data_IF_833214861632
#
_entry.id   IF_833214861632
#
_cell.length_a   1.000
_cell.length_b   1.000
_cell.length_c   1.000
_cell.angle_alpha   90.00
_cell.angle_beta   90.00
_cell.angle_gamma   90.00
#
_symmetry.space_group_name_H-M   'P 1'
#
loop_
_entity.id
_entity.type
_entity.pdbx_description
1 polymer ?
#
# COMPACT_ATOMS: atom_id res chain seq x y z
N UNK A 1 -39.83 31.55 6.61
CA UNK A 1 -39.66 30.30 6.51
C UNK A 1 -38.01 30.28 6.03
N UNK A 2 -38.05 30.60 4.83
CA UNK A 2 -36.91 30.34 4.12
C UNK A 2 -35.34 30.88 5.34
N UNK A 3 -35.37 31.94 5.71
CA UNK A 3 -34.62 32.77 6.40
C UNK A 3 -33.80 32.18 7.67
N UNK A 4 -35.22 31.05 8.24
CA UNK A 4 -35.17 30.59 9.50
C UNK A 4 -34.35 28.92 9.11
N UNK A 5 -34.77 28.27 7.96
CA UNK A 5 -34.41 26.84 7.68
C UNK A 5 -32.72 27.30 6.98
N UNK A 6 -32.08 28.49 6.60
CA UNK A 6 -31.07 28.78 6.33
C UNK A 6 -29.85 29.17 7.10
N UNK A 7 -30.79 30.13 8.12
CA UNK A 7 -30.01 30.07 9.53
C UNK A 7 -29.80 29.21 10.56
N UNK A 8 -30.19 28.34 10.80
CA UNK A 8 -30.28 26.90 11.40
C UNK A 8 -28.94 25.90 10.58
N UNK A 9 -29.16 26.05 9.24
CA UNK A 9 -28.70 25.17 8.53
C UNK A 9 -27.04 25.38 8.28
N UNK A 10 -26.67 26.97 8.50
CA UNK A 10 -25.52 27.53 8.61
C UNK A 10 -25.14 27.38 10.25
N UNK A 11 -25.91 27.28 11.26
CA UNK A 11 -25.46 27.55 12.26
C UNK A 11 -24.72 25.85 13.05
N UNK A 12 -25.90 24.86 12.44
CA UNK A 12 -25.25 23.59 12.89
C UNK A 12 -23.94 23.56 11.81
N UNK A 13 -23.72 23.85 10.38
CA UNK A 13 -22.56 23.66 9.52
C UNK A 13 -21.63 23.82 10.24
N UNK A 14 -21.82 25.50 10.54
CA UNK A 14 -20.36 26.21 11.61
C UNK A 14 -19.70 25.20 12.32
N UNK A 15 -20.75 24.89 13.32
CA UNK A 15 -20.68 23.84 14.63
C UNK A 15 -19.83 22.85 14.43
N UNK A 16 -20.14 21.93 13.49
CA UNK A 16 -19.70 21.23 12.93
C UNK A 16 -18.10 21.31 12.23
N UNK A 17 -17.99 21.94 11.46
CA UNK A 17 -16.74 22.18 10.87
C UNK A 17 -15.91 22.87 11.78
N UNK A 18 -16.70 23.88 13.29
CA UNK A 18 -15.74 23.50 14.03
C UNK A 18 -14.77 22.46 14.84
N UNK A 19 -15.57 22.13 15.16
CA UNK A 19 -15.55 20.29 15.49
C UNK A 19 -14.45 19.87 15.00
N UNK A 20 -14.60 19.30 14.07
CA UNK A 20 -14.13 18.73 12.44
C UNK A 20 -12.57 19.42 12.74
N UNK A 21 -12.38 20.58 12.68
CA UNK A 21 -11.01 20.68 13.09
C UNK A 21 -10.54 21.36 14.02
N UNK A 22 -11.09 21.05 15.38
CA UNK A 22 -10.63 20.91 16.39
C UNK A 22 -9.91 19.60 16.44
N UNK A 23 -10.90 18.73 16.01
CA UNK A 23 -10.35 17.13 15.75
C UNK A 23 -8.75 16.93 15.02
N UNK A 24 -8.85 17.92 13.69
CA UNK A 24 -8.09 17.54 12.90
C UNK A 24 -7.04 18.05 13.46
N UNK A 25 -6.53 18.76 14.79
CA UNK A 25 -5.52 19.58 14.98
C UNK A 25 -5.01 18.58 16.28
N UNK A 26 -6.16 17.80 16.80
CA UNK A 26 -5.60 16.74 17.37
C UNK A 26 -5.23 15.45 17.09
N UNK A 27 -5.70 15.19 15.57
CA UNK A 27 -5.13 13.86 14.81
C UNK A 27 -3.78 14.52 14.74
N UNK A 28 -3.68 15.80 13.97
CA UNK A 28 -2.24 16.06 13.73
C UNK A 28 -1.07 15.87 14.93
N UNK A 29 -1.71 16.37 16.11
CA UNK A 29 -0.39 16.44 17.47
C UNK A 29 -0.31 14.88 17.54
N UNK A 30 -1.09 13.67 17.42
CA UNK A 30 -1.40 12.11 17.39
C UNK A 30 -0.67 11.76 16.81
N UNK A 31 -0.60 11.91 15.32
CA UNK A 31 0.00 11.73 14.85
C UNK A 31 1.66 12.26 14.80
N UNK A 32 1.98 13.41 15.00
CA UNK A 32 3.23 13.50 15.78
C UNK A 32 3.75 12.86 16.68
N UNK A 33 3.03 12.72 17.68
CA UNK A 33 3.28 11.83 19.24
C UNK A 33 3.55 10.43 18.71
N UNK A 34 3.05 9.64 17.31
CA UNK A 34 3.05 8.27 17.09
C UNK A 34 4.82 8.34 16.10
N UNK A 35 4.63 9.38 15.48
CA UNK A 35 6.07 9.32 14.54
C UNK A 35 7.15 9.58 15.68
N UNK A 36 7.00 9.87 16.82
CA UNK A 36 8.36 10.16 17.77
C UNK A 36 8.58 8.37 18.34
N UNK A 37 7.71 7.41 17.94
CA UNK A 37 7.81 6.04 18.82
C UNK A 37 8.57 5.53 17.59
N UNK A 38 8.07 5.73 16.29
CA UNK A 38 9.18 5.16 15.35
C UNK A 38 10.06 4.81 15.80
N UNK A 39 11.14 3.81 15.06
CA UNK A 39 12.39 3.15 15.04
C UNK A 39 13.64 4.26 14.45
N UNK A 40 13.09 4.77 13.62
CA UNK A 40 13.98 6.49 13.30
C UNK A 40 14.64 7.22 14.14
N UNK A 41 13.70 6.74 15.13
CA UNK A 41 14.04 8.16 16.28
C UNK A 41 15.20 7.31 17.22
N UNK A 42 15.53 6.04 17.29
CA UNK A 42 16.78 5.34 17.96
C UNK A 42 17.82 5.60 17.56
N UNK A 43 17.78 5.98 16.71
CA UNK A 43 19.22 6.01 15.71
C UNK A 43 20.24 7.15 16.57
N UNK A 44 19.98 8.47 16.98
CA UNK A 44 20.87 9.22 18.45
C UNK A 44 21.11 8.12 19.32
N UNK A 45 20.35 7.74 19.64
CA UNK A 45 20.28 6.93 21.11
C UNK A 45 21.51 5.73 20.98
N UNK A 46 21.17 4.71 19.62
CA UNK A 46 22.42 4.12 19.63
C UNK A 46 23.73 4.53 19.19
N UNK A 47 23.78 5.37 18.44
CA UNK A 47 25.16 6.37 17.88
C UNK A 47 25.98 7.03 19.30
N UNK A 48 25.20 7.34 20.26
CA UNK A 48 25.20 7.67 21.47
C UNK A 48 26.34 6.62 22.39
N UNK A 49 25.81 5.80 22.28
CA UNK A 49 25.80 4.52 23.02
C UNK A 49 27.01 3.78 22.63
N UNK A 50 27.06 3.62 21.45
CA UNK A 50 28.27 3.26 20.60
C UNK A 50 29.64 3.64 20.86
N UNK A 51 29.19 5.27 20.41
CA UNK A 51 30.32 6.38 20.74
C UNK A 51 30.92 6.22 21.98
N UNK A 52 30.49 6.30 23.20
CA UNK A 52 30.83 6.18 24.63
C UNK A 52 31.70 4.67 25.01
N UNK A 53 31.37 3.91 24.56
CA UNK A 53 32.02 2.43 24.40
C UNK A 53 34.00 3.17 23.45
N UNK A 54 33.90 4.01 22.84
CA UNK A 54 34.68 4.48 22.16
C UNK A 54 35.76 5.75 23.08
N UNK A 55 35.15 6.51 23.89
CA UNK A 55 35.47 8.05 24.08
C UNK A 55 35.43 7.99 26.13
N UNK A 56 36.21 7.64 26.50
CA UNK A 56 36.77 7.47 28.13
C UNK A 56 37.46 9.09 27.94
N UNK A 57 37.87 10.13 27.23
CA UNK A 57 38.41 11.13 27.02
C UNK A 57 38.00 12.43 27.36
N UNK A 58 36.95 12.51 26.45
CA UNK A 58 36.18 13.72 26.27
C UNK A 58 34.66 14.13 26.82
N UNK A 59 34.85 14.99 28.18
CA UNK A 59 33.19 15.25 28.47
C UNK A 59 32.73 16.15 27.89
N UNK A 60 32.21 16.16 26.18
CA UNK A 60 30.98 16.89 26.13
C UNK A 60 29.63 16.81 26.54
N UNK A 61 28.82 17.38 27.28
CA UNK A 61 27.59 16.99 27.75
C UNK A 61 26.65 16.14 26.73
N UNK A 62 25.98 14.92 26.80
CA UNK A 62 25.43 14.74 25.81
C UNK A 62 24.10 15.63 26.02
N UNK A 63 23.43 15.74 24.26
CA UNK A 63 21.99 16.66 24.74
C UNK A 63 20.94 15.48 25.01
N UNK A 64 20.09 15.84 25.78
CA UNK A 64 19.53 15.11 26.66
C UNK A 64 18.32 15.20 25.75
N UNK A 65 17.87 13.19 25.17
CA UNK A 65 16.72 13.08 24.25
C UNK A 65 16.03 13.56 25.11
N UNK A 66 14.76 14.48 24.76
CA UNK A 66 13.06 14.03 25.42
C UNK A 66 12.57 12.41 24.93
N UNK A 67 12.35 11.93 26.04
CA UNK A 67 11.58 10.78 26.11
C UNK A 67 10.17 10.87 25.40
N UNK A 68 9.51 10.57 24.64
CA UNK A 68 8.14 10.16 24.52
C UNK A 68 7.49 9.62 25.86
N UNK A 69 6.19 10.52 26.09
CA UNK A 69 5.63 10.03 27.25
C UNK A 69 5.74 11.27 28.08
N UNK A 70 7.18 11.82 28.40
CA UNK A 70 7.57 13.48 28.97
C UNK A 70 6.47 14.37 29.30
N UNK A 71 5.70 14.61 27.49
CA UNK A 71 4.76 15.64 27.23
C UNK A 71 3.29 15.53 28.14
N UNK A 72 3.32 14.01 28.60
CA UNK A 72 2.20 14.08 29.33
C UNK A 72 2.09 13.88 30.78
N UNK A 73 3.73 13.96 31.34
CA UNK A 73 3.73 14.01 32.37
C UNK A 73 3.03 15.35 33.63
N UNK A 74 2.47 15.52 33.66
CA UNK A 74 1.32 17.00 34.23
C UNK A 74 1.92 17.52 35.64
N UNK A 75 2.33 18.36 35.87
CA UNK A 75 2.84 18.80 36.90
C UNK A 75 1.39 19.49 37.61
N UNK A 76 1.14 20.42 37.26
CA UNK A 76 -0.36 21.26 37.58
C UNK A 76 -1.02 21.25 36.55
N UNK A 77 -2.11 21.62 36.98
CA UNK A 77 -3.18 21.79 35.75
C UNK A 77 -3.68 23.61 35.68
N UNK A 78 -2.57 24.29 35.91
CA UNK A 78 -2.42 25.79 35.78
C UNK A 78 -2.32 25.75 34.36
N UNK A 79 -1.09 25.06 34.02
CA UNK A 79 -0.33 24.86 32.63
C UNK A 79 -1.19 24.21 31.44
N UNK A 80 -1.79 25.34 31.47
CA UNK A 80 -2.65 24.62 29.75
C UNK A 80 -1.89 24.02 28.87
N UNK A 81 -1.78 22.91 28.44
CA UNK A 81 -0.70 22.64 27.13
C UNK A 81 -2.25 23.03 25.95
N UNK A 82 -1.65 23.13 24.72
CA UNK A 82 -2.29 23.24 23.26
C UNK A 82 -3.15 21.95 23.71
N UNK A 83 -3.04 20.57 24.00
CA UNK A 83 -3.41 19.80 23.34
C UNK A 83 -4.76 20.21 24.74
N UNK A 84 -4.82 20.42 25.96
CA UNK A 84 -5.70 20.86 26.88
C UNK A 84 -6.74 21.54 26.23
N UNK A 85 -6.33 22.97 25.97
CA UNK A 85 -7.32 23.59 25.33
C UNK A 85 -7.96 23.06 23.81
N UNK A 86 -7.16 22.29 23.21
CA UNK A 86 -7.84 21.26 22.13
C UNK A 86 -9.22 20.32 22.86
N UNK A 87 -8.89 19.71 23.57
CA UNK A 87 -9.47 18.87 24.09
C UNK A 87 -11.18 19.47 25.03
N UNK A 88 -10.41 20.51 25.60
CA UNK A 88 -11.27 21.28 26.53
C UNK A 88 -12.56 21.79 25.04
N UNK A 89 -12.09 22.70 24.27
CA UNK A 89 -13.43 23.18 23.10
C UNK A 89 -14.18 21.81 22.32
N UNK A 90 -12.91 20.84 22.39
CA UNK A 90 -13.51 19.46 21.90
C UNK A 90 -15.11 19.34 22.70
N UNK A 91 -14.78 19.34 23.84
CA UNK A 91 -15.80 18.60 24.95
C UNK A 91 -17.15 19.38 24.81
N UNK A 92 -16.67 20.69 25.24
CA UNK A 92 -17.84 21.88 25.08
C UNK A 92 -18.46 21.37 24.13
N UNK A 93 -18.17 21.78 22.40
CA UNK A 93 -18.70 21.59 21.24
C UNK A 93 -19.66 20.01 21.14
N UNK A 94 -18.68 19.65 21.56
CA UNK A 94 -19.44 18.40 21.05
C UNK A 94 -20.59 17.85 21.66
N UNK A 95 -20.61 18.56 23.60
CA UNK A 95 -21.99 18.86 24.40
C UNK A 95 -22.88 19.39 23.67
N UNK A 96 -22.64 20.78 23.37
CA UNK A 96 -23.92 21.67 22.19
C UNK A 96 -24.51 20.40 20.72
N UNK A 97 -23.50 19.59 20.54
CA UNK A 97 -23.61 19.19 18.95
C UNK A 97 -25.07 17.96 19.73
N UNK A 98 -24.42 17.18 20.41
CA UNK A 98 -25.12 16.28 21.44
C UNK A 98 -26.73 16.48 22.01
N UNK A 99 -26.61 17.98 22.42
CA UNK A 99 -27.66 18.12 23.15
C UNK A 99 -29.07 17.96 22.86
N UNK A 100 -29.11 17.83 21.58
CA UNK A 100 -30.90 17.38 20.74
C UNK A 100 -30.05 16.71 19.63
N UNK A 101 -30.84 15.22 20.17
CA UNK A 101 -30.85 14.53 18.91
C UNK A 101 -31.32 15.30 17.46
N UNK A 102 -32.18 16.26 17.72
CA UNK A 102 -33.10 16.35 16.75
C UNK A 102 -33.41 17.99 16.82
N UNK A 103 -33.53 18.78 15.95
CA UNK A 103 -34.19 19.89 16.12
C UNK A 103 -35.34 20.29 15.21
N UNK A 104 -36.37 20.95 15.13
CA UNK A 104 -37.20 20.76 14.17
C UNK A 104 -37.88 21.94 14.38
N UNK A 105 -37.57 22.82 12.96
CA UNK A 105 -38.06 23.99 12.30
C UNK A 105 -38.85 24.28 11.38
N UNK A 106 -40.32 24.43 11.81
CA UNK A 106 -40.89 24.51 10.50
C UNK A 106 -41.94 23.13 10.08
N UNK A 107 -41.65 22.52 9.07
CA UNK A 107 -41.65 21.43 8.87
C UNK A 107 -40.64 20.59 8.55
N UNK A 108 -39.48 21.47 8.77
CA UNK A 108 -38.42 20.51 8.36
C UNK A 108 -37.68 19.86 9.89
N UNK A 109 -36.47 18.97 9.70
CA UNK A 109 -36.53 18.28 11.06
C UNK A 109 -34.91 18.21 10.51
N UNK A 110 -34.25 18.91 11.58
CA UNK A 110 -32.47 18.81 11.52
C UNK A 110 -31.69 17.73 12.44
N UNK A 111 -31.04 17.23 12.17
CA UNK A 111 -29.91 16.52 13.21
C UNK A 111 -28.64 17.10 12.95
N UNK A 112 -28.44 17.47 14.35
CA UNK A 112 -27.23 18.27 14.34
C UNK A 112 -25.94 17.08 14.03
N UNK A 113 -25.96 15.63 14.85
CA UNK A 113 -24.42 15.10 14.82
C UNK A 113 -24.35 14.35 12.93
N UNK A 114 -25.18 14.51 12.60
CA UNK A 114 -25.47 14.31 10.70
C UNK A 114 -24.30 14.85 10.34
N UNK A 115 -24.51 16.21 10.69
CA UNK A 115 -23.73 17.39 10.01
C UNK A 115 -22.01 17.14 10.22
N UNK A 116 -22.20 16.72 11.64
CA UNK A 116 -20.39 16.31 12.07
C UNK A 116 -20.51 15.20 11.33
N UNK A 117 -20.84 13.97 11.65
CA UNK A 117 -20.42 12.93 10.94
C UNK A 117 -20.02 13.04 9.12
N UNK A 118 -21.03 13.60 8.50
CA UNK A 118 -20.50 13.90 7.17
C UNK A 118 -19.53 15.07 6.67
N UNK A 119 -19.08 15.62 7.82
CA UNK A 119 -17.62 16.46 8.35
C UNK A 119 -16.28 15.79 8.33
N UNK A 120 -16.53 14.72 9.33
CA UNK A 120 -15.42 13.78 9.63
C UNK A 120 -15.40 12.67 8.83
N UNK A 121 -16.29 12.10 7.87
CA UNK A 121 -16.24 11.62 6.97
C UNK A 121 -15.18 12.57 5.69
N UNK A 122 -15.79 13.15 5.20
CA UNK A 122 -15.08 14.25 4.04
C UNK A 122 -13.65 14.35 4.33
N UNK A 123 -13.45 14.41 5.92
CA UNK A 123 -12.20 15.59 6.30
C UNK A 123 -11.13 14.25 6.28
N UNK A 124 -11.67 12.81 7.01
CA UNK A 124 -10.88 11.62 7.20
C UNK A 124 -10.62 11.30 5.47
N UNK A 125 -11.18 10.65 4.52
CA UNK A 125 -11.11 10.70 3.41
C UNK A 125 -9.93 11.47 2.90
N UNK A 126 -10.15 12.94 2.56
CA UNK A 126 -8.88 13.80 2.03
C UNK A 126 -7.94 13.31 3.34
N UNK A 127 -7.83 13.28 4.64
CA UNK A 127 -6.64 12.90 5.22
C UNK A 127 -5.89 11.99 5.17
N UNK A 128 -7.04 10.51 4.69
CA UNK A 128 -5.78 9.27 3.97
C UNK A 128 -5.02 9.62 2.91
N UNK A 129 -5.42 10.02 2.03
CA UNK A 129 -4.64 10.66 0.52
C UNK A 129 -3.49 12.17 0.86
N UNK A 130 -3.88 13.13 1.50
CA UNK A 130 -3.33 13.93 2.02
C UNK A 130 -1.79 13.51 3.02
N UNK A 131 -2.03 11.96 3.91
CA UNK A 131 -1.02 11.27 4.60
C UNK A 131 -0.13 10.55 3.94
N UNK A 132 -0.60 10.47 2.31
CA UNK A 132 0.42 9.42 1.80
C UNK A 132 1.39 9.93 1.17
N UNK A 133 1.45 11.27 1.09
CA UNK A 133 2.46 12.50 1.05
C UNK A 133 3.56 12.04 -0.70
N UNK A 134 2.47 11.93 -1.40
CA UNK A 134 2.50 11.92 -2.92
C UNK A 134 2.85 13.30 -3.48
N UNK A 135 4.20 13.35 -4.59
CA UNK A 135 4.81 14.58 -5.07
C UNK A 135 4.88 14.14 -6.32
N UNK A 136 4.46 13.83 -7.23
CA UNK A 136 4.82 13.43 -8.78
C UNK A 136 5.63 14.23 -9.15
N UNK A 137 6.47 15.36 -8.95
CA UNK A 137 8.02 16.10 -9.71
C UNK A 137 9.39 15.33 -8.76
N UNK A 138 8.71 15.14 -7.97
CA UNK A 138 10.04 14.24 -6.83
C UNK A 138 9.67 13.26 -6.93
N UNK A 139 8.67 12.46 -6.97
CA UNK A 139 8.75 11.15 -7.05
C UNK A 139 8.40 10.24 -5.59
N UNK A 140 8.55 11.38 -4.32
CA UNK A 140 8.35 11.49 -3.09
C UNK A 140 6.85 9.98 -3.09
N UNK A 141 7.20 9.76 -2.19
CA UNK A 141 6.06 8.94 -1.08
C UNK A 141 6.55 8.91 0.29
N UNK A 142 5.21 8.57 1.25
CA UNK A 142 5.50 7.77 2.15
C UNK A 142 5.75 6.60 2.38
N UNK A 143 6.54 6.31 3.74
CA UNK A 143 6.61 4.33 3.64
C UNK A 143 5.16 4.31 3.93
N UNK A 144 5.09 3.06 3.74
CA UNK A 144 3.59 2.33 3.81
C UNK A 144 3.27 2.25 6.01
N UNK A 145 4.63 1.53 6.14
CA UNK A 145 4.62 2.00 7.97
C UNK A 145 4.22 2.69 8.20
N UNK A 146 5.12 4.21 7.98
CA UNK A 146 4.93 5.34 8.30
C UNK A 146 3.30 5.70 8.09
N UNK A 147 3.17 5.60 7.11
CA UNK A 147 1.45 6.22 7.13
C UNK A 147 0.52 5.13 7.26
N UNK A 148 0.25 4.11 7.76
CA UNK A 148 -0.01 2.87 8.87
C UNK A 148 -0.07 3.50 10.31
N UNK A 149 1.11 4.13 10.86
CA UNK A 149 1.47 4.67 11.91
C UNK A 149 0.44 5.73 12.24
N UNK A 150 0.21 6.40 11.01
CA UNK A 150 -0.39 7.56 10.48
C UNK A 150 -2.00 7.46 10.20
N UNK A 151 -2.45 6.54 10.14
CA UNK A 151 -3.74 6.30 9.67
C UNK A 151 -4.12 5.47 11.49
N UNK A 152 -3.26 4.76 11.79
CA UNK A 152 -3.64 4.14 13.25
C UNK A 152 -3.95 5.28 14.26
N UNK A 153 -3.05 6.34 14.01
CA UNK A 153 -2.99 7.55 15.51
C UNK A 153 -4.36 8.15 14.51
N UNK A 154 -4.52 8.65 13.52
CA UNK A 154 -5.80 9.18 13.15
C UNK A 154 -7.24 8.72 13.54
N UNK A 155 -7.31 7.03 13.41
CA UNK A 155 -8.17 6.36 13.95
C UNK A 155 -8.90 6.04 15.36
N UNK A 156 -7.80 6.06 16.10
CA UNK A 156 -7.78 6.45 17.38
C UNK A 156 -8.32 7.61 17.94
N UNK A 157 -7.89 8.74 17.24
CA UNK A 157 -8.63 9.64 17.45
C UNK A 157 -9.86 10.02 17.55
N UNK A 158 -10.31 10.06 16.26
CA UNK A 158 -11.70 9.66 15.58
C UNK A 158 -12.87 8.67 16.67
N UNK A 159 -12.25 7.45 17.28
CA UNK A 159 -12.97 6.39 17.89
C UNK A 159 -12.85 7.34 19.15
N UNK A 160 -12.31 8.15 19.86
CA UNK A 160 -12.26 8.76 20.98
C UNK A 160 -13.81 9.69 21.00
N UNK A 161 -14.22 10.20 19.78
CA UNK A 161 -15.15 10.85 18.95
C UNK A 161 -16.57 10.36 19.98
N UNK A 162 -16.71 8.90 19.56
CA UNK A 162 -17.61 8.28 19.75
C UNK A 162 -18.13 8.07 21.76
N UNK A 163 -17.18 8.55 22.67
CA UNK A 163 -17.21 8.95 24.18
C UNK A 163 -18.06 10.42 24.27
N UNK A 164 -17.98 11.27 23.01
CA UNK A 164 -18.36 12.66 23.50
C UNK A 164 -20.05 12.96 22.45
N UNK A 165 -19.90 12.67 21.56
CA UNK A 165 -21.48 12.53 20.89
C UNK A 165 -21.72 10.87 20.24
N UNK A 166 -22.85 10.89 20.20
CA UNK A 166 -23.60 9.70 19.81
C UNK A 166 -23.37 9.37 17.78
N UNK A 167 -22.49 9.33 17.67
CA UNK A 167 -22.01 9.14 15.74
C UNK A 167 -21.80 7.77 15.86
N UNK A 168 -21.91 7.20 14.54
CA UNK A 168 -21.17 5.63 14.46
C UNK A 168 -19.81 5.90 13.58
N UNK A 169 -18.44 5.84 14.33
CA UNK A 169 -17.32 5.82 13.91
C UNK A 169 -17.08 4.92 12.87
N UNK A 170 -17.58 3.42 13.69
CA UNK A 170 -16.88 2.53 12.60
C UNK A 170 -17.77 2.41 11.23
N UNK A 171 -19.17 3.30 11.03
CA UNK A 171 -19.37 3.60 9.69
C UNK A 171 -18.32 4.35 8.66
N UNK A 172 -18.27 5.67 9.51
CA UNK A 172 -17.23 6.45 8.84
C UNK A 172 -15.83 5.42 8.33
N UNK A 173 -15.29 4.64 9.26
CA UNK A 173 -14.07 3.81 8.81
C UNK A 173 -14.46 3.21 7.85
N UNK A 174 -15.54 2.28 7.55
CA UNK A 174 -15.70 1.12 6.79
C UNK A 174 -15.92 2.15 5.07
N UNK A 175 -16.70 3.21 5.25
CA UNK A 175 -16.77 3.89 3.85
C UNK A 175 -15.89 4.48 3.56
N UNK A 176 -14.79 5.57 4.44
CA UNK A 176 -13.52 5.91 3.68
C UNK A 176 -12.17 4.79 3.29
N UNK A 177 -12.26 4.41 4.36
CA UNK A 177 -10.81 2.73 4.47
C UNK A 177 -11.27 2.07 3.13
N UNK A 178 -12.53 1.42 3.07
CA UNK A 178 -12.62 0.61 1.87
C UNK A 178 -12.88 1.65 0.44
N UNK A 179 -13.25 2.38 0.47
CA UNK A 179 -12.74 3.53 -0.72
C UNK A 179 -11.32 3.38 -0.70
N UNK A 180 -10.41 3.07 -0.17
CA UNK A 180 -8.95 3.68 -0.52
C UNK A 180 -8.47 2.17 -1.19
N UNK A 181 -9.03 1.30 -1.10
CA UNK A 181 -8.69 0.02 -1.78
C UNK A 181 -8.74 0.08 -2.85
N UNK A 182 -9.67 1.04 -3.83
CA UNK A 182 -9.95 0.57 -5.32
C UNK A 182 -9.21 1.71 -5.82
N UNK A 183 -9.03 1.69 -7.17
CA UNK A 183 -8.54 2.62 -8.14
C UNK A 183 -8.96 4.03 -7.71
N UNK A 184 -10.04 4.50 -7.56
CA UNK A 184 -10.71 5.62 -7.37
C UNK A 184 -11.85 5.54 -6.57
N UNK A 185 -11.73 6.60 -5.32
CA UNK A 185 -12.64 6.67 -4.66
C UNK A 185 -14.36 7.28 -5.18
N UNK A 186 -15.59 7.52 -4.17
CA UNK A 186 -16.43 8.25 -4.73
C UNK A 186 -16.93 9.23 -5.39
N UNK A 187 -15.67 10.44 -5.46
CA UNK A 187 -15.48 11.27 -5.98
C UNK A 187 -14.53 11.49 -7.71
N UNK A 188 -14.03 10.32 -7.50
CA UNK A 188 -12.98 10.34 -8.72
C UNK A 188 -11.64 10.33 -8.63
N UNK A 189 -11.54 10.56 -7.25
CA UNK A 189 -9.82 10.99 -6.88
C UNK A 189 -8.99 9.55 -6.50
N UNK A 190 -7.79 9.61 -6.80
CA UNK A 190 -7.16 8.55 -6.88
C UNK A 190 -6.71 8.24 -5.18
N UNK A 191 -6.93 6.95 -5.06
CA UNK A 191 -6.79 6.33 -3.43
C UNK A 191 -5.62 6.22 -3.33
N UNK A 192 -5.36 5.73 -1.89
CA UNK A 192 -3.84 4.90 -1.88
C UNK A 192 -3.31 4.08 -2.55
N UNK A 193 -4.05 3.24 -2.90
CA UNK A 193 -4.24 1.54 -3.42
C UNK A 193 -3.49 2.05 -5.28
N UNK A 194 -4.24 2.96 -5.74
CA UNK A 194 -3.61 3.67 -6.72
C UNK A 194 -2.31 4.05 -6.64
N UNK A 195 -2.19 4.98 -5.97
CA UNK A 195 -0.96 5.89 -5.72
C UNK A 195 0.24 5.22 -5.40
N UNK A 196 -0.05 4.18 -4.50
CA UNK A 196 1.26 2.79 -4.23
C UNK A 196 1.02 2.20 -5.35
N UNK A 197 0.06 1.77 -6.23
CA UNK A 197 0.34 0.89 -7.08
C UNK A 197 1.13 1.65 -8.66
N UNK A 198 0.48 2.71 -8.92
CA UNK A 198 1.77 3.44 -9.38
C UNK A 198 3.06 3.80 -9.13
N UNK A 199 3.15 4.08 -8.29
CA UNK A 199 4.54 4.07 -7.54
C UNK A 199 5.29 2.91 -7.53
N UNK A 200 4.83 2.06 -7.33
CA UNK A 200 5.89 0.48 -7.43
C UNK A 200 6.19 0.21 -8.87
N UNK A 201 4.90 0.52 -9.49
CA UNK A 201 5.20 0.07 -11.03
C UNK A 201 6.35 1.02 -12.38
N UNK A 202 5.91 2.86 -12.00
CA UNK A 202 6.65 3.44 -12.38
C UNK A 202 7.58 3.85 -12.30
N UNK A 203 7.94 3.75 -11.24
CA UNK A 203 8.95 4.69 -10.04
C UNK A 203 10.42 3.57 -9.71
N UNK A 204 9.72 2.48 -9.02
CA UNK A 204 10.82 1.41 -8.47
C UNK A 204 11.17 0.46 -9.26
N UNK A 205 10.30 -0.70 -9.73
CA UNK A 205 10.15 -1.34 -11.01
C UNK A 205 11.02 -1.14 -12.51
N UNK A 206 10.62 0.27 -12.64
CA UNK A 206 11.16 1.00 -13.70
C UNK A 206 13.05 0.92 -13.25
N UNK A 207 13.08 1.55 -12.44
CA UNK A 207 14.74 1.36 -12.03
C UNK A 207 15.43 0.66 -11.71
N UNK A 208 14.46 -0.56 -11.59
CA UNK A 208 15.50 -2.03 -11.55
C UNK A 208 15.82 -2.21 -12.36
N UNK A 209 14.63 -2.22 -13.69
CA UNK A 209 14.77 -2.33 -15.18
C UNK A 209 16.00 -1.62 -15.70
N UNK A 210 16.17 -0.77 -15.08
CA UNK A 210 17.73 0.03 -15.40
C UNK A 210 18.75 -0.30 -14.84
N UNK A 211 18.94 -1.77 -14.07
CA UNK A 211 19.77 -1.77 -13.28
C UNK A 211 20.48 -1.25 -12.36
N UNK A 212 19.62 -0.15 -11.95
CA UNK A 212 20.08 0.40 -10.43
C UNK A 212 20.03 -0.38 -8.78
N UNK A 213 19.03 -0.77 -9.17
CA UNK A 213 17.96 -1.76 -8.33
C UNK A 213 18.44 -3.01 -8.28
N UNK A 214 18.41 -4.26 -7.63
CA UNK A 214 18.06 -5.66 -7.48
C UNK A 214 17.19 -6.29 -6.27
N UNK A 215 16.82 -7.10 -7.00
CA UNK A 215 16.04 -8.00 -5.69
C UNK A 215 17.10 -9.01 -5.21
N UNK A 216 16.64 -8.85 -3.89
CA UNK A 216 17.90 -9.86 -2.79
C UNK A 216 16.98 -10.53 -2.11
N UNK A 217 17.19 -11.67 -2.39
CA UNK A 217 16.34 -12.94 -1.46
C UNK A 217 16.74 -13.47 -0.19
N UNK A 218 17.70 -12.92 0.25
CA UNK A 218 18.25 -13.40 1.60
C UNK A 218 17.86 -11.90 2.29
N UNK A 219 18.02 -10.73 1.55
CA UNK A 219 16.87 -9.67 2.49
C UNK A 219 15.47 -9.54 2.35
N UNK A 220 15.00 -10.30 1.55
CA UNK A 220 13.91 -9.97 0.97
C UNK A 220 13.15 -9.19 0.69
N UNK A 221 13.86 -8.54 -0.03
CA UNK A 221 13.44 -6.62 -0.31
C UNK A 221 14.78 -6.42 -1.32
N UNK A 222 13.94 -5.11 -2.14
CA UNK A 222 15.26 -4.81 -3.24
C UNK A 222 15.78 -3.52 -2.56
N UNK A 223 16.70 -3.94 -2.96
CA UNK A 223 18.19 -3.31 -3.09
C UNK A 223 18.95 -2.16 -3.75
N UNK A 224 19.65 -0.73 -3.65
CA UNK A 224 20.47 -0.50 -4.26
C UNK A 224 21.68 -0.88 -4.70
N UNK A 225 22.12 -0.84 -5.83
CA UNK A 225 23.25 -1.33 -6.50
C UNK A 225 24.08 -0.02 -6.16
N UNK A 226 23.59 0.97 -6.52
CA UNK A 226 24.39 2.57 -6.86
C UNK A 226 24.82 3.17 -5.47
N UNK A 227 25.82 4.09 -5.37
CA UNK A 227 26.19 4.36 -4.00
C UNK A 227 24.84 5.36 -3.63
N UNK A 228 25.00 5.40 -1.98
CA UNK A 228 23.82 6.59 -1.84
C UNK A 228 24.35 7.96 -2.55
N UNK A 229 22.80 8.33 -2.44
CA UNK A 229 22.31 9.48 -2.85
C UNK A 229 22.30 9.14 -4.92
N UNK A 230 22.49 8.28 -5.96
CA UNK A 230 22.01 8.26 -6.51
C UNK A 230 20.68 8.03 -6.88
N UNK A 231 19.59 7.54 -6.38
CA UNK A 231 18.31 7.28 -6.84
C UNK A 231 18.00 8.17 -5.29
N UNK A 232 16.55 9.00 -5.65
CA UNK A 232 16.14 9.69 -4.22
C UNK A 232 15.78 9.09 -2.99
N UNK A 233 15.90 7.71 -3.13
CA UNK A 233 14.44 6.77 -1.89
C UNK A 233 15.52 5.68 -2.10
N UNK A 234 15.60 4.85 -1.08
CA UNK A 234 15.94 3.51 -0.34
C UNK A 234 15.09 2.80 -0.54
N UNK A 235 15.15 2.01 -1.29
CA UNK A 235 14.11 0.68 -2.25
C UNK A 235 13.90 -0.10 -0.86
N UNK A 236 14.75 -0.21 0.18
CA UNK A 236 14.70 -1.36 1.30
C UNK A 236 13.58 -0.68 1.95
N UNK A 237 13.63 0.61 2.45
CA UNK A 237 12.34 1.27 3.44
C UNK A 237 10.93 1.46 2.56
N UNK A 238 10.96 0.86 1.42
CA UNK A 238 9.58 0.68 0.93
C UNK A 238 9.41 -0.96 -0.03
N UNK A 239 10.12 -2.24 0.33
CA UNK A 239 9.49 -2.94 -0.42
C UNK A 239 10.40 -4.33 1.05
N UNK A 240 10.69 -4.19 1.64
CA UNK A 240 11.12 -5.32 2.67
C UNK A 240 9.94 -5.59 3.24
N UNK A 241 9.84 -6.46 4.00
CA UNK A 241 8.60 -7.44 4.69
C UNK A 241 7.34 -6.61 5.40
N UNK A 242 8.27 -5.76 5.91
CA UNK A 242 7.25 -4.70 6.79
C UNK A 242 6.46 -3.67 6.33
N UNK A 243 7.04 -3.12 5.56
CA UNK A 243 6.45 -1.86 4.65
C UNK A 243 5.24 -2.92 3.30
N UNK A 244 6.10 -3.81 3.01
CA UNK A 244 4.79 -4.80 2.44
C UNK A 244 3.93 -5.51 2.83
N UNK A 245 3.81 -5.43 4.60
CA UNK A 245 2.69 -6.31 5.22
C UNK A 245 2.25 -4.66 5.80
N UNK A 246 2.59 -3.81 5.92
CA UNK A 246 1.77 -2.61 6.29
C UNK A 246 1.50 -1.91 4.89
N UNK A 247 1.66 -1.95 3.82
CA UNK A 247 0.80 -1.66 2.38
C UNK A 247 -0.12 -2.89 2.22
N UNK A 248 -0.03 -3.63 2.79
CA UNK A 248 -0.75 -4.80 2.73
C UNK A 248 -3.01 -4.52 3.76
N UNK A 249 -1.98 -4.48 5.07
CA UNK A 249 -3.00 -3.84 5.55
C UNK A 249 -3.57 -2.51 5.15
N UNK A 250 -3.30 -1.43 4.44
CA UNK A 250 -3.59 -0.24 4.27
C UNK A 250 -4.23 -0.48 2.83
N UNK A 251 -3.90 -1.40 1.87
CA UNK A 251 -4.76 -1.36 0.47
C UNK A 251 -5.79 -2.87 0.96
N UNK A 252 -5.98 -3.35 1.50
CA UNK A 252 -6.25 -4.62 1.57
C UNK A 252 -5.97 -5.92 0.34
N UNK A 253 -6.84 -6.98 0.19
CA UNK A 253 -6.98 -7.74 -0.73
C UNK A 253 -7.42 -7.08 -1.90
N UNK A 254 -8.24 -5.71 -2.32
CA UNK A 254 -8.74 -5.11 -3.56
C UNK A 254 -7.11 -4.61 -4.23
N UNK A 255 -6.87 -3.67 -3.23
CA UNK A 255 -5.38 -3.25 -3.91
C UNK A 255 -4.59 -4.26 -4.21
N UNK A 256 -4.30 -5.04 -3.21
CA UNK A 256 -3.11 -5.96 -3.30
C UNK A 256 -3.41 -6.32 -5.04
N UNK A 257 -4.63 -7.08 -4.76
CA UNK A 257 -5.22 -7.48 -6.41
C UNK A 257 -5.12 -6.42 -7.32
N UNK A 258 -5.48 -5.13 -7.81
CA UNK A 258 -5.05 -4.26 -8.17
C UNK A 258 -3.42 -3.86 -8.53
N UNK A 259 -2.32 -4.06 -7.56
CA UNK A 259 -1.05 -4.32 -7.88
C UNK A 259 -0.78 -5.23 -8.76
N UNK A 260 -1.57 -6.28 -8.14
CA UNK A 260 -0.86 -8.11 -8.91
C UNK A 260 -1.12 -7.87 -10.60
N UNK A 261 -2.31 -7.02 -10.86
CA UNK A 261 -3.09 -6.84 -12.37
C UNK A 261 -2.26 -6.21 -12.83
N UNK A 262 -1.61 -4.94 -12.51
CA UNK A 262 -0.50 -4.23 -12.81
C UNK A 262 0.54 -4.88 -12.87
N UNK A 263 1.16 -5.61 -12.17
CA UNK A 263 2.25 -5.90 -12.26
C UNK A 263 2.38 -7.45 -13.75
N UNK A 264 1.08 -7.73 -14.00
CA UNK A 264 0.65 -9.02 -14.83
C UNK A 264 0.98 -8.61 -16.05
N UNK A 265 -0.09 -7.15 -15.99
CA UNK A 265 0.31 -6.73 -17.31
C UNK A 265 1.52 -5.83 -17.93
N UNK A 266 2.51 -6.04 -17.01
CA UNK A 266 4.08 -5.70 -17.40
C UNK A 266 4.35 -6.81 -17.64
N UNK A 267 4.04 -8.07 -16.78
CA UNK A 267 4.83 -9.66 -17.28
C UNK A 267 4.52 -9.59 -19.16
N UNK A 268 3.33 -9.44 -19.35
CA UNK A 268 2.09 -10.03 -20.47
C UNK A 268 3.31 -8.91 -21.60
N UNK A 269 3.46 -7.88 -20.86
CA UNK A 269 4.23 -6.76 -22.57
C UNK A 269 5.75 -7.56 -22.64
N UNK A 270 6.40 -7.74 -21.56
CA UNK A 270 7.49 -8.29 -21.92
C UNK A 270 7.65 -10.00 -22.38
N UNK A 271 6.57 -10.56 -22.49
CA UNK A 271 6.34 -11.58 -23.09
C UNK A 271 6.13 -11.73 -24.38
N UNK A 272 5.34 -10.76 -25.03
CA UNK A 272 5.03 -10.54 -26.46
C UNK A 272 6.27 -9.43 -26.80
N UNK A 273 6.80 -8.91 -26.35
CA UNK A 273 8.03 -9.12 -27.26
C UNK A 273 9.45 -10.11 -27.04
N UNK A 274 9.23 -11.20 -25.98
CA UNK A 274 9.77 -12.46 -25.96
C UNK A 274 9.24 -13.39 -27.29
N UNK A 275 8.05 -13.27 -27.45
CA UNK A 275 7.86 -13.92 -28.47
C UNK A 275 7.94 -13.29 -30.06
N UNK A 276 7.96 -12.01 -30.13
CA UNK A 276 8.57 -11.50 -30.99
C UNK A 276 10.18 -11.86 -31.51
N UNK A 277 11.05 -11.89 -30.28
CA UNK A 277 12.26 -12.20 -30.96
C UNK A 277 12.52 -13.68 -30.77
N UNK A 278 11.78 -14.99 -30.16
CA UNK A 278 11.90 -15.93 -30.68
C UNK A 278 11.14 -16.27 -32.28
N UNK A 279 9.77 -14.89 -32.63
CA UNK A 279 9.79 -15.61 -34.20
C UNK A 279 11.05 -15.05 -34.75
N UNK A 280 11.47 -14.05 -34.98
CA UNK A 280 12.65 -13.64 -35.68
C UNK A 280 13.64 -14.85 -35.82
N UNK A 281 14.08 -15.66 -34.90
CA UNK A 281 15.13 -16.99 -35.05
C UNK A 281 14.42 -18.37 -34.91
N UNK A 282 12.88 -18.38 -34.93
CA UNK A 282 12.38 -19.50 -35.43
C UNK A 282 13.26 -20.29 -35.97
N UNK A 283 13.65 -20.07 -37.15
CA UNK A 283 13.92 -21.86 -38.11
C UNK A 283 15.52 -21.80 -37.28
N UNK A 284 16.47 -21.07 -36.76
CA UNK A 284 17.41 -21.50 -35.95
C UNK A 284 16.79 -21.88 -34.47
N UNK A 285 16.06 -21.64 -33.91
CA UNK A 285 15.75 -22.56 -32.66
C UNK A 285 15.25 -23.78 -33.63
N UNK A 286 14.73 -23.67 -34.63
CA UNK A 286 13.95 -25.02 -34.90
C UNK A 286 14.69 -26.17 -35.08
N UNK A 287 15.99 -25.86 -35.38
CA UNK A 287 17.69 -26.39 -35.86
C UNK A 287 17.96 -27.05 -34.82
N UNK A 288 18.68 -26.21 -33.63
CA UNK A 288 18.53 -26.50 -32.38
C UNK A 288 17.87 -27.69 -31.80
N UNK A 289 16.70 -27.02 -31.43
CA UNK A 289 15.58 -28.16 -30.90
C UNK A 289 15.85 -29.34 -31.84
N UNK A 290 16.04 -29.57 -33.02
CA UNK A 290 16.05 -31.15 -33.61
C UNK A 290 16.93 -31.61 -33.63
N UNK A 291 18.53 -30.65 -33.72
CA UNK A 291 19.75 -31.40 -33.67
C UNK A 291 20.22 -31.34 -32.64
N UNK A 292 20.09 -31.23 -30.88
CA UNK A 292 20.69 -30.97 -29.65
C UNK A 292 21.79 -31.92 -28.99
N UNK A 293 21.81 -33.05 -29.94
CA UNK A 293 22.70 -34.13 -30.43
C UNK A 293 23.86 -34.27 -30.82
N UNK A 294 24.13 -33.09 -31.53
CA UNK A 294 25.14 -32.45 -32.14
C UNK A 294 25.83 -31.51 -32.25
N UNK A 295 26.95 -31.46 -30.92
CA UNK A 295 27.90 -29.90 -30.77
C UNK A 295 28.18 -29.12 -31.92
N UNK A 296 28.34 -29.65 -32.67
CA UNK A 296 29.30 -29.03 -33.84
C UNK A 296 27.96 -28.05 -34.70
N UNK A 297 27.00 -28.62 -34.69
CA UNK A 297 25.94 -28.54 -35.58
C UNK A 297 25.19 -27.15 -34.44
N UNK A 298 24.98 -27.53 -33.54
CA UNK A 298 24.65 -26.45 -32.09
C UNK A 298 25.45 -25.02 -32.12
N UNK A 299 27.04 -25.27 -32.27
CA UNK A 299 27.91 -24.36 -31.78
C UNK A 299 27.98 -23.02 -33.23
N UNK A 300 27.72 -23.52 -34.53
CA UNK A 300 27.62 -22.97 -35.89
C UNK A 300 26.10 -22.43 -35.74
N UNK A 301 25.03 -23.08 -35.19
CA UNK A 301 23.99 -22.00 -35.20
C UNK A 301 23.78 -21.62 -34.21
N UNK A 302 24.60 -21.70 -33.05
CA UNK A 302 24.04 -20.28 -31.93
C UNK A 302 24.53 -19.41 -32.24
N UNK A 303 25.63 -19.20 -33.28
CA UNK A 303 26.50 -17.89 -33.46
C UNK A 303 25.39 -16.74 -34.57
N UNK A 304 24.27 -17.91 -35.00
CA UNK A 304 23.60 -17.10 -35.80
C UNK A 304 22.21 -16.73 -35.04
N UNK A 305 22.03 -16.85 -33.92
CA UNK A 305 21.19 -16.14 -32.71
C UNK A 305 21.78 -14.60 -33.11
N UNK A 306 20.25 -14.02 -32.61
CA UNK A 306 20.45 -12.49 -32.84
C UNK A 306 19.41 -12.30 -31.43
N UNK A 307 19.71 -11.10 -31.00
CA UNK A 307 19.52 -10.60 -29.54
C UNK A 307 19.29 -11.40 -28.59
N UNK A 308 20.70 -11.91 -28.21
CA UNK A 308 20.19 -13.13 -26.87
C UNK A 308 20.39 -12.10 -25.96
N UNK A 309 21.12 -11.07 -25.69
CA UNK A 309 21.41 -10.85 -24.91
C UNK A 309 19.43 -10.07 -24.41
N UNK A 310 18.75 -9.01 -25.02
CA UNK A 310 17.82 -8.98 -25.13
C UNK A 310 16.78 -9.66 -24.05
N UNK A 311 16.86 -11.34 -25.01
CA UNK A 311 16.26 -12.37 -24.27
C UNK A 311 16.27 -12.57 -23.03
N UNK A 312 17.74 -12.95 -22.47
CA UNK A 312 18.25 -12.36 -20.83
C UNK A 312 17.59 -11.68 -20.05
N UNK A 313 17.71 -10.34 -20.80
CA UNK A 313 17.61 -9.12 -19.99
C UNK A 313 15.51 -9.04 -19.68
N UNK A 314 15.05 -9.70 -20.67
CA UNK A 314 13.52 -9.23 -20.66
C UNK A 314 13.29 -10.50 -19.63
N UNK A 315 13.37 -11.53 -19.23
CA UNK A 315 13.38 -12.81 -19.22
C UNK A 315 13.99 -12.73 -17.16
N UNK A 316 14.54 -12.02 -17.31
CA UNK A 316 15.24 -11.23 -15.80
C UNK A 316 14.07 -10.59 -15.41
N UNK A 317 13.45 -9.30 -16.03
CA UNK A 317 12.54 -8.21 -15.90
C UNK A 317 11.54 -9.00 -14.84
N UNK A 318 10.78 -10.36 -16.23
CA UNK A 318 9.66 -10.78 -15.59
C UNK A 318 9.85 -11.98 -14.39
N UNK A 319 11.26 -12.61 -14.44
CA UNK A 319 11.32 -12.60 -13.09
C UNK A 319 11.64 -11.74 -11.95
N UNK A 320 12.10 -10.98 -11.70
CA UNK A 320 11.76 -9.88 -10.64
C UNK A 320 10.55 -9.53 -10.57
N UNK A 321 9.88 -8.92 -11.47
CA UNK A 321 8.32 -8.51 -11.09
C UNK A 321 7.39 -9.35 -10.37
N UNK A 322 7.28 -11.05 -11.18
CA UNK A 322 7.17 -12.15 -10.17
C UNK A 322 7.58 -12.46 -8.65
N UNK A 323 8.90 -11.97 -8.70
CA UNK A 323 9.46 -11.85 -7.43
C UNK A 323 8.74 -11.37 -6.54
N UNK A 324 8.74 -9.74 -7.07
CA UNK A 324 8.11 -8.71 -6.51
C UNK A 324 6.68 -8.89 -6.00
N UNK A 325 5.71 -9.63 -7.07
CA UNK A 325 3.82 -10.35 -6.43
C UNK A 325 3.90 -11.23 -5.27
N UNK A 326 5.50 -12.48 -6.04
CA UNK A 326 5.04 -13.27 -4.58
C UNK A 326 5.13 -12.61 -3.05
N UNK A 327 6.75 -11.73 -2.86
CA UNK A 327 6.55 -11.04 -1.78
C UNK A 327 5.95 -10.72 -1.26
N UNK A 328 5.12 -9.59 -2.30
CA UNK A 328 3.43 -9.01 -1.93
C UNK A 328 2.33 -9.95 -1.68
N UNK A 329 2.29 -10.81 -2.04
CA UNK A 329 1.34 -11.78 -2.02
C UNK A 329 1.37 -12.52 -0.66
N UNK A 330 3.01 -12.88 -0.02
CA UNK A 330 2.85 -13.70 1.20
C UNK A 330 2.91 -12.56 2.26
N UNK A 331 3.33 -11.35 1.67
CA UNK A 331 3.23 -10.17 2.64
C UNK A 331 1.32 -10.16 3.64
N UNK A 332 0.63 -10.14 2.10
CA UNK A 332 -1.04 -10.48 2.33
C UNK A 332 -1.40 -11.79 3.06
N UNK A 333 -0.76 -12.55 3.01
CA UNK A 333 -1.05 -13.58 3.64
C UNK A 333 -0.83 -13.80 5.10
N UNK A 334 0.00 -13.05 5.02
CA UNK A 334 0.58 -13.03 6.87
C UNK A 334 -0.59 -12.00 7.61
N UNK A 335 -0.56 -10.94 7.09
CA UNK A 335 -1.63 -9.65 7.13
C UNK A 335 -3.47 -10.72 7.37
N UNK A 336 -3.93 -11.37 6.16
CA UNK A 336 -5.14 -12.09 6.37
C UNK A 336 -5.16 -13.27 7.76
N UNK A 337 -4.30 -13.85 7.60
CA UNK A 337 -4.33 -14.93 8.52
C UNK A 337 -4.71 -14.11 10.26
N UNK A 338 -3.80 -12.89 10.29
CA UNK A 338 -3.96 -12.34 11.47
C UNK A 338 -5.28 -11.67 11.64
N UNK A 339 -6.05 -11.47 10.49
CA UNK A 339 -7.03 -10.14 10.40
C UNK A 339 -8.34 -11.24 10.66
N UNK A 340 -8.36 -12.32 9.60
CA UNK A 340 -9.70 -13.46 9.02
C UNK A 340 -9.24 -14.65 9.13
N UNK A 341 -8.61 -15.28 9.75
CA UNK A 341 -7.87 -16.30 10.10
C UNK A 341 -8.72 -17.69 10.26
N UNK A 342 -10.56 -17.42 9.91
CA UNK A 342 -11.58 -18.51 10.08
C UNK A 342 -11.82 -18.37 8.71
N UNK A 343 -11.80 -17.55 7.97
CA UNK A 343 -11.61 -17.33 6.58
C UNK A 343 -10.49 -17.93 5.13
N UNK A 344 -9.51 -17.49 5.87
CA UNK A 344 -8.34 -18.36 5.39
C UNK A 344 -8.30 -19.70 5.72
N UNK A 345 -8.72 -20.46 6.49
CA UNK A 345 -8.42 -21.67 7.07
C UNK A 345 -9.19 -22.09 6.17
N UNK A 346 -10.36 -21.60 5.74
CA UNK A 346 -11.94 -22.60 4.80
C UNK A 346 -11.10 -22.64 3.58
N UNK A 347 -10.41 -21.14 3.52
CA UNK A 347 -9.89 -21.09 1.96
C UNK A 347 -8.46 -22.36 1.72
N UNK A 348 -8.28 -22.63 2.36
CA UNK A 348 -6.44 -23.28 2.55
C UNK A 348 -6.82 -24.79 2.42
N UNK A 349 -8.53 -25.48 3.36
CA UNK A 349 -8.96 -26.24 3.34
C UNK A 349 -9.47 -26.65 1.44
N UNK A 350 -10.31 -25.54 1.24
CA UNK A 350 -10.86 -25.55 0.03
C UNK A 350 -9.85 -26.19 -0.99
N UNK A 351 -8.86 -25.12 -1.46
CA UNK A 351 -7.44 -25.48 -2.06
C UNK A 351 -7.01 -26.99 -1.70
N UNK A 352 -6.86 -27.27 -0.69
CA UNK A 352 -5.92 -28.77 -0.74
C UNK A 352 -6.94 -29.80 -1.07
N UNK A 353 -8.33 -29.75 -0.78
CA UNK A 353 -9.30 -31.30 -1.16
C UNK A 353 -10.07 -30.94 -2.11
N UNK A 354 -10.05 -30.10 -3.04
CA UNK A 354 -10.80 -29.81 -4.40
C UNK A 354 -10.98 -30.89 -5.06
N UNK A 355 -11.52 -31.67 -5.22
CA UNK A 355 -11.87 -32.69 -6.21
C UNK A 355 -12.01 -32.58 -7.73
N UNK A 356 -10.89 -33.21 -8.90
CA UNK A 356 -11.99 -32.93 -10.04
C UNK A 356 -10.56 -31.62 -10.81
N UNK A 357 -9.73 -31.32 -10.24
CA UNK A 357 -9.04 -29.82 -10.73
C UNK A 357 -9.97 -28.87 -10.73
N UNK A 358 -9.03 -27.64 -11.43
CA UNK A 358 -9.74 -26.26 -10.95
C UNK A 358 -10.17 -25.83 -12.73
N UNK A 359 -11.21 -26.39 -13.05
CA UNK A 359 -11.54 -26.05 -14.93
C UNK A 359 -12.12 -24.87 -14.84
N UNK A 360 -12.76 -24.47 -14.16
CA UNK A 360 -13.55 -23.13 -13.88
C UNK A 360 -12.21 -22.13 -13.89
N UNK A 361 -10.93 -22.20 -12.96
CA UNK A 361 -10.38 -21.53 -12.13
C UNK A 361 -10.84 -20.55 -11.18
N UNK A 362 -11.89 -20.43 -10.19
CA UNK A 362 -12.40 -20.11 -9.70
C UNK A 362 -11.68 -20.10 -8.41
N UNK A 363 -11.42 -21.65 -7.97
CA UNK A 363 -10.58 -21.46 -6.64
C UNK A 363 -9.19 -21.07 -6.84
N UNK A 364 -8.74 -21.14 -7.89
CA UNK A 364 -7.63 -20.12 -8.02
C UNK A 364 -7.33 -18.87 -7.69
N UNK A 365 -8.32 -18.48 -8.52
CA UNK A 365 -8.90 -17.00 -8.50
C UNK A 365 -8.76 -16.39 -6.75
N UNK A 366 -9.87 -17.08 -6.05
CA UNK A 366 -9.84 -17.08 -4.67
C UNK A 366 -8.71 -17.61 -3.75
N UNK A 367 -7.73 -18.47 -4.64
CA UNK A 367 -6.62 -18.59 -3.27
C UNK A 367 -6.04 -17.88 -3.94
N UNK A 368 -5.70 -17.17 -4.81
CA UNK A 368 -4.59 -16.11 -5.29
C UNK A 368 -4.97 -14.47 -4.54
N UNK A 369 -6.76 -14.74 -4.27
CA UNK A 369 -7.16 -13.54 -3.94
C UNK A 369 -6.64 -13.37 -2.69
N UNK A 370 -6.41 -14.28 -1.64
CA UNK A 370 -6.02 -14.40 -0.46
C UNK A 370 -4.29 -14.69 -0.27
N UNK A 371 -3.56 -14.22 -0.99
CA UNK A 371 -2.41 -14.57 -0.86
C UNK A 371 -1.75 -15.56 -1.82
N UNK A 372 -2.64 -16.76 -1.50
CA UNK A 372 -1.96 -17.89 -1.09
C UNK A 372 -1.19 -18.24 -2.43
N UNK A 373 -0.53 -18.99 -2.29
CA UNK A 373 0.34 -19.63 -3.73
C UNK A 373 -0.30 -20.32 -4.48
N UNK A 374 -0.62 -20.01 -6.07
CA UNK A 374 -1.11 -21.12 -6.73
C UNK A 374 -0.04 -21.88 -8.12
N UNK A 375 -0.08 -23.19 -7.92
CA UNK A 375 0.37 -24.39 -9.08
C UNK A 375 0.61 -22.92 -10.33
N UNK A 376 -0.67 -22.64 -10.91
CA UNK A 376 -0.90 -21.83 -12.28
C UNK A 376 -1.55 -20.38 -12.07
N UNK A 377 -0.95 -19.43 -12.19
CA UNK A 377 -1.04 -18.29 -11.28
C UNK A 377 -2.70 -17.79 -12.45
N UNK A 378 -3.95 -17.57 -12.10
CA UNK A 378 -4.48 -17.28 -12.54
C UNK A 378 -5.03 -15.73 -13.44
N UNK A 379 -4.41 -14.61 -12.47
CA UNK A 379 -4.18 -13.71 -13.01
C UNK A 379 -3.07 -13.57 -14.60
N UNK A 380 -2.23 -14.38 -14.49
CA UNK A 380 -0.82 -14.28 -15.06
C UNK A 380 -2.14 -14.80 -16.88
N UNK A 381 -2.66 -16.02 -15.92
CA UNK A 381 -3.03 -16.41 -17.40
C UNK A 381 -4.29 -15.80 -18.25
N UNK A 382 -5.28 -15.41 -16.89
CA UNK A 382 -5.99 -13.97 -17.81
C UNK A 382 -5.07 -13.09 -18.29
N UNK A 383 -4.44 -12.13 -18.15
CA UNK A 383 -3.58 -11.17 -18.85
C UNK A 383 -2.84 -11.50 -19.88
N UNK A 384 -2.70 -12.59 -20.51
CA UNK A 384 -2.47 -13.05 -21.77
C UNK A 384 -3.38 -14.04 -22.46
N UNK A 385 -4.34 -14.48 -22.08
CA UNK A 385 -5.58 -14.87 -22.85
C UNK A 385 -6.21 -13.46 -23.27
N UNK A 386 -6.32 -12.26 -22.67
CA UNK A 386 -7.01 -10.84 -23.48
C UNK A 386 -6.24 -10.18 -24.12
N UNK A 387 -4.71 -10.59 -24.28
CA UNK A 387 -3.78 -10.18 -25.76
C UNK A 387 -4.07 -10.75 -26.60
N UNK A 388 -4.70 -12.51 -26.82
CA UNK A 388 -4.66 -12.81 -27.68
C UNK A 388 -5.86 -14.32 -27.96
N UNK A 389 -7.53 -13.69 -28.41
CA UNK A 389 -7.84 -15.16 -27.90
C UNK A 389 -8.11 -16.28 -28.19
N UNK A 390 -7.72 -16.44 -29.84
CA UNK A 390 -7.03 -17.29 -30.80
C UNK A 390 -5.72 -18.28 -30.75
N UNK A 391 -6.33 -19.26 -30.40
CA UNK A 391 -4.66 -20.34 -29.93
C UNK A 391 -5.00 -20.73 -31.42
N UNK A 392 -3.44 -20.29 -32.13
CA UNK A 392 -3.04 -20.85 -34.03
C UNK A 392 -2.13 -21.94 -33.15
N UNK A 393 -1.96 -23.05 -34.19
CA UNK A 393 -1.07 -23.70 -33.86
C UNK A 393 0.65 -23.40 -34.17
N UNK A 394 1.02 -22.77 -34.33
CA UNK A 394 1.90 -21.57 -35.03
C UNK A 394 2.45 -21.10 -33.32
N UNK A 395 1.77 -20.50 -32.61
CA UNK A 395 1.30 -20.43 -31.40
C UNK A 395 2.52 -21.16 -30.25
N UNK A 396 1.57 -22.64 -30.36
CA UNK A 396 2.13 -23.23 -29.08
C UNK A 396 3.50 -23.36 -29.52
N UNK A 397 3.82 -23.84 -30.81
CA UNK A 397 5.39 -23.77 -31.52
C UNK A 397 6.12 -22.87 -31.31
N UNK A 398 5.75 -21.24 -31.28
CA UNK A 398 6.45 -20.20 -30.60
C UNK A 398 6.85 -20.43 -29.22
N UNK A 399 6.23 -20.59 -28.38
CA UNK A 399 5.91 -20.42 -26.85
C UNK A 399 7.24 -22.28 -26.47
N UNK A 400 7.01 -23.11 -27.44
CA UNK A 400 8.32 -24.20 -27.10
C UNK A 400 9.12 -23.73 -27.22
N UNK A 401 9.68 -22.76 -29.13
CA UNK A 401 11.08 -22.49 -29.02
C UNK A 401 11.61 -21.21 -28.02
N UNK A 402 10.63 -21.01 -27.01
CA UNK A 402 10.91 -19.85 -25.75
C UNK A 402 11.53 -20.45 -25.09
N UNK A 403 11.58 -21.93 -25.06
CA UNK A 403 12.28 -22.80 -23.68
C UNK A 403 13.63 -23.24 -24.47
#
# INVERSE_FOLDING_TARGET
RERSLSVVNMFLDEMAKEAKNIITAICDAQCKMSDKLLPKNCAQLISQQMNRKKKEKNKKNPVEIEKPGKESYRKTRENLTTMDKLHMALTELCYAINYFSNINVWEYTFAPREYLHQHLENRFARALVGMVMYNADTNEIAKPSELLVSVRAYMNVLQTVENYVHIDITRIFNNCLLQQTQTLDSHGEKTIAAIYTQWYSEVLLRRVSAGNIIFSMNQRSFVSLTAEGSIPFNPEEYSDVNELRALAELIGPYGMKQLSETLMWHVTRQVIELKKLAEMNKEILQSLRTNFDKPEVMKEQFKKLTHVENILQRMTIVGVILSFRQLSQSCLTDVLEERIPFLLSSIVDFQHHFPGGDPLKVVSEMVSAAGLPCKVDPTLVSTLKVQKPEIDSDEHLIVCLLM
#
